data_IF_908847249183
#
_entry.id   IF_908847249183
#
_cell.length_a   1.000
_cell.length_b   1.000
_cell.length_c   1.000
_cell.angle_alpha   90.00
_cell.angle_beta   90.00
_cell.angle_gamma   90.00
#
_symmetry.space_group_name_H-M   'P 1'
#
loop_
_entity.id
_entity.type
_entity.pdbx_description
1 polymer ?
#
# COMPACT_ATOMS: atom_id res chain seq x y z
N UNK A 1 3.00 7.06 -4.72
CA UNK A 1 1.94 7.62 -3.63
C UNK A 1 2.03 6.86 -2.47
N UNK A 2 2.19 7.39 -0.58
CA UNK A 2 2.24 6.22 -0.25
C UNK A 2 0.16 5.79 -0.01
N UNK A 3 -0.18 5.10 0.74
CA UNK A 3 -1.50 4.40 1.13
C UNK A 3 -1.84 5.80 1.56
N UNK A 4 -1.58 5.96 2.67
CA UNK A 4 -2.40 7.22 3.12
C UNK A 4 -2.99 8.57 2.34
N UNK A 5 -1.31 8.67 1.69
CA UNK A 5 -1.98 9.70 0.18
C UNK A 5 -2.82 9.50 -0.50
N UNK A 6 -3.07 8.69 -1.23
CA UNK A 6 -3.77 7.94 -2.16
C UNK A 6 -5.41 8.14 -1.29
N UNK A 7 -5.59 6.95 -0.04
CA UNK A 7 -6.79 7.62 0.38
C UNK A 7 -6.90 8.93 0.86
N UNK A 8 -6.38 10.12 1.12
CA UNK A 8 -6.98 11.32 1.28
C UNK A 8 -7.08 12.12 -0.15
N UNK A 9 -6.58 11.47 -0.87
CA UNK A 9 -6.85 11.54 -2.56
C UNK A 9 -8.22 11.39 -2.91
N UNK A 10 -8.85 10.48 -2.41
CA UNK A 10 -9.86 9.63 -2.38
C UNK A 10 -11.20 10.35 -2.26
N UNK A 11 -10.67 10.51 -0.17
CA UNK A 11 -11.87 11.39 0.56
C UNK A 11 -12.42 12.65 -0.46
N UNK A 12 -10.92 13.27 -0.78
CA UNK A 12 -10.91 14.68 -1.51
C UNK A 12 -12.21 14.52 -3.00
N UNK A 13 -11.34 13.69 -3.92
CA UNK A 13 -12.50 13.40 -4.64
C UNK A 13 -13.99 12.87 -4.62
N UNK A 14 -14.15 12.32 -3.56
CA UNK A 14 -15.97 12.02 -3.31
C UNK A 14 -16.49 13.03 -2.61
N UNK A 15 -15.65 14.10 -2.09
CA UNK A 15 -16.23 15.55 -1.42
C UNK A 15 -16.62 16.19 -2.95
N UNK A 16 -15.51 16.19 -3.97
CA UNK A 16 -15.69 17.23 -5.14
C UNK A 16 -16.78 16.01 -5.94
N UNK A 17 -16.84 15.13 -6.25
CA UNK A 17 -18.11 14.26 -6.54
C UNK A 17 -19.38 14.57 -6.33
N UNK A 18 -19.56 14.98 -4.94
CA UNK A 18 -21.32 15.04 -3.89
C UNK A 18 -21.33 16.35 -4.27
N UNK A 19 -20.47 17.06 -4.53
CA UNK A 19 -20.87 18.66 -4.76
C UNK A 19 -20.79 19.04 -6.00
N UNK A 20 -20.94 18.32 -7.08
CA UNK A 20 -20.86 18.06 -8.71
C UNK A 20 -20.37 19.00 -9.75
N UNK A 21 -19.01 19.00 -8.50
CA UNK A 21 -17.92 19.42 -9.28
C UNK A 21 -16.55 18.78 -9.35
N UNK A 22 -16.98 17.60 -9.30
CA UNK A 22 -16.30 16.10 -9.94
C UNK A 22 -16.96 15.11 -10.56
N UNK A 23 -16.54 13.94 -11.39
CA UNK A 23 -17.01 13.26 -11.89
C UNK A 23 -16.99 11.97 -11.46
N UNK A 24 -17.77 10.72 -11.59
CA UNK A 24 -17.85 9.38 -11.21
C UNK A 24 -16.76 8.68 -11.73
N UNK A 25 -15.93 9.12 -13.17
CA UNK A 25 -14.74 8.42 -13.42
C UNK A 25 -13.70 9.10 -12.18
N UNK A 26 -13.39 10.09 -12.24
CA UNK A 26 -12.61 10.94 -11.35
C UNK A 26 -12.48 9.69 -9.83
N UNK A 27 -13.57 9.28 -9.16
CA UNK A 27 -13.76 8.68 -8.02
C UNK A 27 -13.21 7.71 -8.13
N UNK A 28 -13.92 6.86 -9.08
CA UNK A 28 -13.04 5.42 -9.63
C UNK A 28 -11.71 5.61 -10.18
N UNK A 29 -11.04 6.28 -10.37
CA UNK A 29 -9.32 6.12 -10.61
C UNK A 29 -9.26 6.45 -9.40
N UNK A 30 -9.21 7.18 -8.08
CA UNK A 30 -8.92 7.60 -7.45
C UNK A 30 -9.10 6.37 -6.09
N UNK A 31 -10.60 5.62 -6.24
CA UNK A 31 -10.30 4.19 -5.61
C UNK A 31 -9.39 3.16 -5.89
N UNK A 32 -9.14 3.15 -7.61
CA UNK A 32 -8.32 2.08 -8.16
C UNK A 32 -6.47 2.64 -7.67
N UNK A 33 -6.43 3.91 -7.29
CA UNK A 33 -5.26 4.34 -7.08
C UNK A 33 -5.19 4.00 -5.88
N UNK A 34 -5.89 4.08 -4.80
CA UNK A 34 -5.82 3.67 -3.16
C UNK A 34 -5.58 2.49 -2.79
N UNK A 35 -6.55 1.14 -3.89
CA UNK A 35 -6.03 -0.24 -3.73
C UNK A 35 -4.77 -0.32 -4.10
N UNK A 36 -4.16 -0.12 -5.19
CA UNK A 36 -2.84 0.03 -6.24
C UNK A 36 -1.95 0.22 -4.72
N UNK A 37 -2.15 1.26 -3.95
CA UNK A 37 -0.81 1.91 -3.13
C UNK A 37 -1.35 1.37 -1.94
N UNK A 38 -2.37 0.31 -1.24
CA UNK A 38 -2.25 -0.35 0.06
C UNK A 38 -1.55 -1.97 -0.72
N UNK A 39 -2.20 -2.33 -1.38
CA UNK A 39 -1.22 -3.79 -2.07
C UNK A 39 -0.03 -3.61 -2.23
N UNK A 40 0.86 -2.03 -2.74
CA UNK A 40 2.11 -1.92 -2.85
C UNK A 40 2.83 -1.87 -1.22
N UNK A 41 1.93 -1.43 -0.22
CA UNK A 41 2.58 -1.26 0.75
C UNK A 41 2.48 -2.53 2.05
N UNK A 42 1.28 -3.88 1.51
CA UNK A 42 1.53 -5.04 1.82
C UNK A 42 2.75 -5.44 1.23
N UNK A 43 2.97 -5.54 0.05
CA UNK A 43 4.29 -6.09 -0.49
C UNK A 43 5.60 -5.44 0.00
N UNK A 44 5.76 -4.26 -0.13
CA UNK A 44 6.84 -3.35 0.96
C UNK A 44 7.07 -4.20 2.23
N UNK A 45 6.07 -4.62 3.06
CA UNK A 45 6.16 -5.00 4.55
C UNK A 45 6.55 -6.70 4.43
N UNK A 46 6.61 -7.27 3.09
CA UNK A 46 6.83 -9.00 2.38
C UNK A 46 7.97 -8.33 2.13
N UNK A 47 8.66 -7.73 1.58
CA UNK A 47 9.90 -7.58 1.16
C UNK A 47 10.82 -7.01 2.29
N UNK A 48 10.33 -6.49 2.96
CA UNK A 48 11.16 -5.93 4.10
C UNK A 48 11.51 -7.55 5.29
N UNK A 49 10.17 -8.13 5.44
CA UNK A 49 10.28 -9.55 6.09
C UNK A 49 11.23 -10.79 5.33
N UNK A 50 11.16 -10.88 4.10
CA UNK A 50 12.12 -11.32 3.03
C UNK A 50 13.59 -10.93 3.53
N UNK A 51 13.90 -9.62 3.18
CA UNK A 51 15.40 -8.89 3.53
C UNK A 51 15.67 -9.31 4.83
N UNK A 52 14.87 -9.36 5.91
CA UNK A 52 15.44 -9.61 7.27
C UNK A 52 16.14 -11.18 7.30
N UNK A 53 15.16 -12.32 6.97
CA UNK A 53 15.42 -13.27 6.72
C UNK A 53 17.07 -13.75 5.89
N UNK A 54 16.82 -12.90 4.80
CA UNK A 54 18.29 -13.42 3.98
C UNK A 54 19.30 -12.64 4.93
N UNK A 55 18.90 -11.64 5.45
CA UNK A 55 20.01 -10.90 6.17
C UNK A 55 20.47 -11.96 7.56
N UNK A 56 19.59 -12.56 8.21
CA UNK A 56 19.52 -13.64 9.06
C UNK A 56 20.64 -14.93 8.35
N UNK A 57 20.28 -15.22 7.45
CA UNK A 57 20.89 -16.00 6.65
C UNK A 57 22.17 -16.07 6.16
N UNK A 58 22.83 -15.25 6.17
CA UNK A 58 24.12 -14.44 5.34
C UNK A 58 24.69 -14.12 6.35
N UNK A 59 24.09 -13.88 7.77
CA UNK A 59 25.09 -13.78 8.80
C UNK A 59 24.76 -15.04 9.58
N UNK A 60 24.81 -16.36 8.87
CA UNK A 60 24.63 -17.70 9.21
C UNK A 60 23.95 -17.96 10.75
N UNK A 61 22.62 -17.27 10.95
CA UNK A 61 21.60 -17.68 12.12
C UNK A 61 20.53 -18.30 11.49
N UNK A 62 19.72 -19.65 12.25
CA UNK A 62 19.37 -20.65 11.60
C UNK A 62 18.06 -19.60 11.59
N UNK A 63 17.68 -20.21 10.34
CA UNK A 63 16.23 -19.74 9.45
C UNK A 63 15.00 -20.15 10.48
N UNK A 64 15.13 -20.93 11.22
CA UNK A 64 14.06 -21.84 11.66
C UNK A 64 14.61 -22.05 13.44
N UNK A 65 13.77 -21.68 14.08
CA UNK A 65 14.11 -21.60 15.89
C UNK A 65 13.71 -22.91 16.02
N UNK A 66 14.82 -24.17 15.83
CA UNK A 66 15.06 -25.17 15.97
C UNK A 66 14.04 -25.27 17.50
N UNK A 67 13.00 -25.99 17.75
CA UNK A 67 12.09 -26.36 18.70
C UNK A 67 12.53 -28.14 18.98
#
# INVERSE_FOLDING_TARGET
MSAEASQEALRVTEGRYQAGVGTLVEVLDAQSSAAQARVAAVQALYDLHLAVVSLQHALGRPLVAQR
#
